data_IF_496798829933
#
_entry.id   IF_496798829933
#
_cell.length_a   1.000
_cell.length_b   1.000
_cell.length_c   1.000
_cell.angle_alpha   90.00
_cell.angle_beta   90.00
_cell.angle_gamma   90.00
#
_symmetry.space_group_name_H-M   'P 1'
#
loop_
_entity.id
_entity.type
_entity.pdbx_description
1 polymer ?
#
# COMPACT_ATOMS: atom_id res chain seq x y z
N UNK A 1 13.45 4.23 -5.74
CA UNK A 1 12.12 4.89 -5.42
C UNK A 1 10.95 4.55 -6.28
N UNK A 2 10.17 4.17 -6.01
CA UNK A 2 8.75 3.88 -6.80
C UNK A 2 7.22 4.14 -6.43
N UNK A 3 6.76 4.54 -6.92
CA UNK A 3 5.14 5.10 -6.22
C UNK A 3 4.13 3.70 -6.39
N UNK A 4 3.24 3.41 -6.10
CA UNK A 4 2.47 2.06 -6.30
C UNK A 4 0.85 2.46 -6.03
N UNK A 5 0.09 2.82 -6.08
CA UNK A 5 -1.21 2.38 -6.08
C UNK A 5 -1.32 1.08 -5.59
N UNK A 6 -1.87 0.91 -3.66
CA UNK A 6 -2.25 0.07 -3.01
C UNK A 6 -3.84 0.00 -2.87
N UNK A 7 -4.86 -0.72 -3.17
CA UNK A 7 -6.48 -0.98 -3.26
C UNK A 7 -6.13 -2.25 -2.02
N UNK A 8 -6.78 -1.67 -1.11
CA UNK A 8 -7.69 -3.26 -0.37
C UNK A 8 -8.86 -3.80 -0.81
N UNK A 9 -8.73 -5.40 -0.73
CA UNK A 9 -9.57 -6.39 -1.57
C UNK A 9 -10.80 -6.21 -0.74
N UNK A 10 -10.60 -5.93 0.59
CA UNK A 10 -11.85 -6.36 1.89
C UNK A 10 -13.11 -5.18 1.94
N UNK A 11 -13.52 -5.04 3.22
CA UNK A 11 -14.37 -4.08 3.44
C UNK A 11 -13.83 -2.79 3.78
N UNK A 12 -13.97 -1.33 3.15
CA UNK A 12 -13.20 -0.39 3.02
C UNK A 12 -13.19 0.19 4.76
N UNK A 13 -14.21 -0.16 6.14
CA UNK A 13 -14.04 0.04 7.35
C UNK A 13 -12.78 -1.08 7.56
N UNK A 14 -12.06 -2.03 7.34
CA UNK A 14 -11.49 -2.63 7.64
C UNK A 14 -9.59 -2.38 6.91
N UNK A 15 -9.58 -1.49 5.72
CA UNK A 15 -8.93 -0.91 5.50
C UNK A 15 -7.57 -0.28 6.08
N UNK A 16 -7.96 0.18 6.61
CA UNK A 16 -6.72 1.34 8.05
C UNK A 16 -6.67 -0.13 9.10
N UNK A 17 -6.94 -1.00 9.25
CA UNK A 17 -6.81 -1.45 10.30
C UNK A 17 -5.45 -2.63 9.59
N UNK A 18 -5.59 -3.17 8.19
CA UNK A 18 -4.99 -3.99 7.76
C UNK A 18 -3.66 -2.91 7.52
N UNK A 19 -3.71 -1.49 6.95
CA UNK A 19 -2.64 -0.49 6.99
C UNK A 19 -1.47 -0.49 7.42
N UNK A 20 -2.49 -0.69 8.79
CA UNK A 20 -1.82 -0.17 10.20
C UNK A 20 -0.57 -1.41 10.45
N UNK A 21 -0.62 -2.54 9.71
CA UNK A 21 0.39 -3.74 9.91
C UNK A 21 1.08 -3.42 8.60
N UNK A 22 1.02 -2.98 7.37
CA UNK A 22 1.98 -2.09 6.37
C UNK A 22 3.18 -1.33 6.95
N UNK A 23 2.42 -0.38 8.10
CA UNK A 23 3.33 0.58 8.24
C UNK A 23 4.06 0.39 9.57
N UNK A 24 3.61 -0.54 10.26
CA UNK A 24 4.71 -1.66 11.71
C UNK A 24 5.78 -2.52 10.46
N UNK A 25 5.20 -2.98 9.59
CA UNK A 25 6.48 -3.61 8.70
C UNK A 25 7.40 -2.75 7.84
N UNK A 26 6.75 -2.07 7.05
CA UNK A 26 7.40 -0.63 6.51
C UNK A 26 7.95 0.47 6.37
N UNK A 27 8.84 0.73 7.67
CA UNK A 27 8.83 1.92 8.42
C UNK A 27 8.94 3.03 7.17
N UNK A 28 9.86 2.07 6.12
CA UNK A 28 10.37 2.85 5.05
C UNK A 28 9.61 3.82 4.25
N UNK A 29 8.41 3.14 3.65
CA UNK A 29 7.27 3.31 2.77
C UNK A 29 6.38 4.46 3.47
N UNK A 30 6.19 5.41 2.46
CA UNK A 30 5.26 6.53 2.71
C UNK A 30 3.98 6.26 2.05
N UNK A 31 2.91 6.21 2.58
CA UNK A 31 1.58 5.95 2.30
C UNK A 31 0.80 7.28 2.58
N UNK A 32 -0.14 7.57 1.32
CA UNK A 32 -1.13 8.55 1.57
C UNK A 32 -2.78 8.32 0.67
N UNK A 33 -3.60 8.77 2.07
CA UNK A 33 -4.95 7.93 1.52
C UNK A 33 -5.60 8.62 0.46
N UNK A 34 -5.69 8.01 -0.57
CA UNK A 34 -6.99 8.80 -1.89
C UNK A 34 -8.31 8.52 -1.78
N UNK A 35 -8.28 7.16 -1.27
CA UNK A 35 -9.89 6.85 -0.37
C UNK A 35 -10.31 5.94 0.43
N UNK A 36 -10.99 5.41 1.31
CA UNK A 36 -11.32 4.74 1.97
C UNK A 36 -10.50 3.19 2.08
N UNK A 37 -10.25 2.52 0.66
CA UNK A 37 -9.24 1.34 0.47
C UNK A 37 -8.07 2.00 -0.64
N UNK A 38 -8.01 2.99 -0.92
CA UNK A 38 -6.80 3.19 -1.96
C UNK A 38 -5.76 4.22 -0.96
N UNK A 39 -4.61 4.02 -1.33
CA UNK A 39 -3.35 4.68 -1.00
C UNK A 39 -2.44 4.86 -1.79
N UNK A 40 -1.84 6.37 -2.28
CA UNK A 40 -0.86 5.95 -2.53
C UNK A 40 0.53 5.87 -1.99
N UNK A 41 1.25 4.98 -2.82
CA UNK A 41 2.97 4.41 -1.54
C UNK A 41 4.05 4.76 -2.34
N UNK A 42 4.86 5.54 -1.80
CA UNK A 42 6.02 5.41 -2.56
C UNK A 42 7.36 5.00 -1.37
N UNK A 43 7.80 4.14 -2.07
CA UNK A 43 8.81 3.26 -1.36
C UNK A 43 10.01 3.21 -1.99
N UNK A 44 11.45 2.35 -1.75
CA UNK A 44 12.24 1.62 -2.74
C UNK A 44 11.58 0.50 -3.42
N UNK A 45 12.35 0.16 -4.10
CA UNK A 45 12.26 -0.90 -5.34
C UNK A 45 11.54 -2.31 -4.35
N UNK A 46 12.76 -2.89 -3.63
CA UNK A 46 12.38 -3.94 -3.10
C UNK A 46 11.44 -3.95 -1.97
N UNK A 47 11.12 -2.63 -1.08
CA UNK A 47 10.28 -2.54 0.00
C UNK A 47 8.81 -2.87 -1.38
N UNK A 48 8.30 -2.03 -2.53
CA UNK A 48 7.55 -1.93 -3.30
C UNK A 48 6.94 -3.27 -3.99
N UNK A 49 8.35 -4.13 -3.94
CA UNK A 49 7.69 -5.83 -4.47
C UNK A 49 7.25 -6.20 -3.36
N UNK A 50 7.79 -5.99 -2.35
CA UNK A 50 7.12 -6.67 -1.08
C UNK A 50 5.69 -6.49 -0.73
N UNK A 51 5.61 -5.56 -1.25
CA UNK A 51 3.94 -4.65 -0.82
C UNK A 51 3.10 -5.31 -1.93
N UNK A 52 3.48 -5.35 -3.17
CA UNK A 52 2.94 -5.64 -4.06
C UNK A 52 2.54 -7.51 -4.17
N UNK A 53 3.30 -8.17 -3.14
CA UNK A 53 2.97 -9.22 -2.93
C UNK A 53 1.77 -9.56 -1.47
N UNK A 54 1.38 -8.46 -0.63
CA UNK A 54 0.17 -8.76 0.02
C UNK A 54 -0.75 -9.48 -0.26
N UNK A 55 -1.50 -10.10 0.55
CA UNK A 55 -2.30 -11.06 -0.25
C UNK A 55 -4.15 -10.46 0.26
N UNK A 56 -3.95 -9.61 1.43
CA UNK A 56 -4.93 -8.60 1.25
C UNK A 56 -5.21 -7.16 0.33
N UNK A 57 -3.86 -7.04 -0.04
CA UNK A 57 -4.34 -5.90 -1.59
C UNK A 57 -3.66 -5.81 -2.65
N UNK A 58 -3.86 -4.89 -3.44
CA UNK A 58 -3.61 -5.07 -5.06
C UNK A 58 -3.01 -3.56 -5.35
N UNK A 59 -1.87 -4.01 -5.80
CA UNK A 59 -0.64 -3.23 -6.03
C UNK A 59 -0.63 -2.76 -7.66
N UNK A 60 -1.06 -1.56 -8.10
CA UNK A 60 -0.56 -1.06 -9.56
C UNK A 60 0.75 -0.42 -9.74
N UNK A 61 1.82 -0.15 -10.79
CA UNK A 61 2.45 0.44 -10.44
C UNK A 61 1.74 1.93 -11.18
N UNK A 62 2.05 3.09 -10.56
CA UNK A 62 1.37 4.98 -11.00
C UNK A 62 2.65 5.02 -11.68
N UNK A 63 1.93 4.69 -13.10
CA UNK A 63 3.11 5.31 -14.23
C UNK A 63 3.07 6.68 -14.07
N UNK A 64 3.65 7.19 -14.17
CA UNK A 64 3.79 8.79 -14.94
C UNK A 64 3.64 8.80 -15.71
#
# INVERSE_FOLDING_TARGET
MTTLTLTFKGPPSQARQALGGLLQRFRSAYFVERSSSEYAVTADDATAAELARQPQWSSRPTQG
#
